data_IF_252217173749
#
_entry.id   IF_252217173749
#
_cell.length_a   1.000
_cell.length_b   1.000
_cell.length_c   1.000
_cell.angle_alpha   90.00
_cell.angle_beta   90.00
_cell.angle_gamma   90.00
#
_symmetry.space_group_name_H-M   'P 1'
#
loop_
_entity.id
_entity.type
_entity.pdbx_description
1 polymer ?
#
# COMPACT_ATOMS: atom_id res chain seq x y z
N UNK A 1 7.48 32.18 -0.83
CA UNK A 1 7.40 31.27 -0.02
C UNK A 1 6.04 30.25 -0.16
N UNK A 2 4.93 31.24 -0.22
CA UNK A 2 3.43 30.77 -0.64
C UNK A 2 3.76 29.64 -1.64
N UNK A 3 4.40 29.45 -2.94
CA UNK A 3 4.07 28.52 -3.73
C UNK A 3 4.63 27.00 -3.12
N UNK A 4 5.90 26.90 -2.18
CA UNK A 4 6.26 25.83 -1.42
C UNK A 4 5.10 25.22 -0.98
N UNK A 5 4.49 25.93 0.00
CA UNK A 5 3.12 25.56 0.57
C UNK A 5 2.27 25.04 -0.28
N UNK A 6 2.10 25.74 -1.19
CA UNK A 6 0.65 25.30 -2.69
C UNK A 6 1.18 24.37 -3.21
N UNK A 7 2.46 23.65 -3.34
CA UNK A 7 2.97 22.90 -4.00
C UNK A 7 2.97 21.16 -3.42
N UNK A 8 3.46 21.62 -2.04
CA UNK A 8 3.42 20.67 -0.91
C UNK A 8 1.93 19.91 -0.62
N UNK A 9 1.78 19.23 -2.15
CA UNK A 9 0.55 18.15 -2.25
C UNK A 9 0.19 17.59 -0.78
N UNK A 10 -0.47 17.63 -0.01
CA UNK A 10 -0.74 16.76 1.58
C UNK A 10 -0.94 15.19 0.88
N UNK A 11 -0.28 14.97 1.37
CA UNK A 11 0.20 13.27 1.82
C UNK A 11 -0.77 12.64 2.35
N UNK A 12 -1.65 11.49 1.25
CA UNK A 12 -2.83 10.67 2.31
C UNK A 12 -2.14 9.88 3.16
N UNK A 13 -2.55 9.62 4.24
CA UNK A 13 -1.85 9.13 5.75
C UNK A 13 -1.84 7.46 5.17
N UNK A 14 -1.77 6.70 4.25
CA UNK A 14 -1.42 5.68 3.91
C UNK A 14 -0.59 5.37 3.27
N UNK A 15 0.32 6.61 2.74
CA UNK A 15 1.54 6.73 1.61
C UNK A 15 2.59 6.87 2.91
N UNK A 16 2.65 7.67 3.72
CA UNK A 16 3.55 7.30 4.35
C UNK A 16 4.23 6.19 4.85
N UNK A 17 3.36 5.21 5.55
CA UNK A 17 4.11 3.64 6.34
C UNK A 17 4.59 2.90 4.64
N UNK A 18 3.78 2.84 3.79
CA UNK A 18 4.09 2.60 2.56
C UNK A 18 5.39 2.85 2.30
N UNK A 19 5.69 4.07 1.66
CA UNK A 19 7.18 4.76 1.36
C UNK A 19 8.20 4.09 2.87
N UNK A 20 7.59 4.33 3.98
CA UNK A 20 8.99 3.68 4.64
C UNK A 20 9.03 2.31 4.67
N UNK A 21 7.70 1.62 4.66
CA UNK A 21 8.18 -0.20 4.37
C UNK A 21 9.03 -0.24 2.90
N UNK A 22 9.04 0.45 1.88
CA UNK A 22 10.08 0.28 0.22
C UNK A 22 11.20 0.94 1.05
N UNK A 23 11.34 2.21 2.02
CA UNK A 23 12.60 2.25 1.99
C UNK A 23 13.31 1.30 3.42
N UNK A 24 13.08 0.68 4.19
CA UNK A 24 13.22 -0.12 4.54
C UNK A 24 13.71 -1.58 4.18
N UNK A 25 12.97 -1.76 2.84
CA UNK A 25 13.15 -2.58 2.02
C UNK A 25 14.53 -2.80 1.06
N UNK A 26 14.62 -1.26 0.56
CA UNK A 26 15.65 -0.98 -0.14
C UNK A 26 16.87 -0.95 0.88
N UNK A 27 17.00 -0.66 2.24
CA UNK A 27 18.16 -0.52 3.08
C UNK A 27 18.68 -1.92 3.62
N UNK A 28 17.01 -2.82 3.81
CA UNK A 28 17.55 -4.39 4.18
C UNK A 28 18.46 -4.66 2.66
N UNK A 29 18.50 -4.58 1.93
CA UNK A 29 18.70 -5.45 0.89
C UNK A 29 20.35 -6.19 1.19
N UNK A 30 21.18 -5.55 1.49
CA UNK A 30 22.26 -5.67 1.90
C UNK A 30 22.81 -6.85 2.56
N UNK A 31 21.24 -7.27 3.45
CA UNK A 31 21.30 -8.43 4.69
C UNK A 31 20.84 -9.49 3.58
N UNK A 32 20.17 -9.61 2.55
CA UNK A 32 19.99 -10.70 1.65
C UNK A 32 21.23 -11.37 0.99
N UNK A 33 20.96 -12.72 1.21
CA UNK A 33 21.77 -13.92 0.22
C UNK A 33 21.86 -13.20 -1.67
N UNK A 34 23.13 -13.06 -1.81
CA UNK A 34 23.16 -12.71 -3.24
C UNK A 34 22.26 -13.27 -4.05
N UNK A 35 21.85 -14.32 -4.21
CA UNK A 35 20.85 -15.10 -5.25
C UNK A 35 19.73 -14.52 -5.21
N UNK A 36 19.10 -14.36 -3.54
CA UNK A 36 17.86 -13.75 -2.85
C UNK A 36 17.46 -12.27 -3.74
N UNK A 37 18.56 -11.85 -3.15
CA UNK A 37 18.84 -10.43 -3.96
C UNK A 37 18.16 -9.95 -5.31
N UNK A 38 18.77 -11.15 -6.40
CA UNK A 38 18.60 -11.08 -7.41
C UNK A 38 17.31 -11.43 -7.96
N UNK A 39 16.56 -12.26 -7.18
CA UNK A 39 15.30 -12.62 -7.55
C UNK A 39 13.69 -12.59 -7.28
N UNK A 40 14.51 -12.88 -5.81
CA UNK A 40 12.66 -12.80 -4.97
C UNK A 40 12.64 -11.23 -4.52
N UNK A 41 13.77 -10.99 -3.89
CA UNK A 41 13.65 -9.45 -3.44
C UNK A 41 13.05 -8.60 -4.47
N UNK A 42 14.10 -9.06 -5.51
CA UNK A 42 13.16 -7.54 -6.71
C UNK A 42 11.74 -7.72 -6.51
N UNK A 43 11.24 -8.79 -6.94
CA UNK A 43 9.67 -9.20 -6.88
C UNK A 43 9.00 -8.53 -5.79
N UNK A 44 9.28 -8.51 -4.54
CA UNK A 44 9.07 -7.69 -3.44
C UNK A 44 8.73 -6.19 -3.70
N UNK A 45 10.16 -6.00 -4.00
CA UNK A 45 10.55 -4.30 -3.96
C UNK A 45 9.61 -3.43 -5.08
N UNK A 46 9.53 -4.85 -6.23
CA UNK A 46 8.57 -4.27 -7.22
C UNK A 46 7.30 -4.10 -7.01
N UNK A 47 6.91 -4.88 -5.87
CA UNK A 47 5.37 -5.30 -5.61
C UNK A 47 4.91 -3.71 -3.99
N UNK A 48 5.77 -3.67 -4.16
CA UNK A 48 5.68 -2.57 -3.19
C UNK A 48 5.98 -1.18 -3.50
N UNK A 49 6.38 -0.85 -4.79
CA UNK A 49 6.50 0.39 -5.80
C UNK A 49 5.27 0.15 -6.53
N UNK A 50 4.53 -1.15 -6.84
CA UNK A 50 3.15 -0.78 -7.37
C UNK A 50 2.32 -0.74 -6.10
N UNK A 51 1.81 -0.54 -5.31
CA UNK A 51 1.55 -0.34 -4.14
C UNK A 51 1.40 1.10 -4.45
N UNK A 52 2.68 2.01 -4.16
CA UNK A 52 2.90 3.19 -4.24
C UNK A 52 2.04 3.72 -4.97
N UNK A 53 1.87 3.05 -6.50
CA UNK A 53 1.67 3.80 -7.99
C UNK A 53 -0.18 3.87 -7.67
N UNK A 54 -0.45 2.41 -6.87
CA UNK A 54 -2.04 2.38 -6.45
C UNK A 54 -2.64 3.62 -5.65
N UNK A 55 -1.67 3.85 -4.55
CA UNK A 55 -2.03 4.79 -4.02
C UNK A 55 -2.42 5.98 -4.63
N UNK A 56 -1.46 6.40 -5.43
CA UNK A 56 -1.72 7.56 -6.85
C UNK A 56 -3.19 7.33 -7.20
N UNK A 57 -2.99 6.75 -8.05
CA UNK A 57 -4.39 6.45 -8.56
C UNK A 57 -5.53 6.52 -7.87
N UNK A 58 -5.78 5.90 -7.04
CA UNK A 58 -6.71 6.36 -5.84
C UNK A 58 -6.64 7.45 -5.23
N UNK A 59 -5.85 8.10 -5.20
CA UNK A 59 -6.00 9.48 -4.59
C UNK A 59 -6.50 10.39 -5.64
N UNK A 60 -5.97 10.62 -6.88
CA UNK A 60 -6.55 11.44 -8.17
C UNK A 60 -7.25 11.18 -8.79
N UNK A 61 -8.12 9.93 -9.18
CA UNK A 61 -9.29 9.66 -9.44
C UNK A 61 -9.96 9.24 -8.80
N UNK A 62 -10.99 9.40 -8.52
CA UNK A 62 -12.01 9.05 -7.73
C UNK A 62 -12.75 7.68 -8.02
N UNK A 63 -13.19 7.75 -9.40
CA UNK A 63 -13.96 7.03 -10.15
C UNK A 63 -13.37 5.58 -10.06
N UNK A 64 -11.72 5.37 -10.17
CA UNK A 64 -11.17 3.93 -9.96
C UNK A 64 -10.33 3.98 -9.08
N UNK A 65 -11.08 4.71 -7.52
CA UNK A 65 -10.32 4.27 -6.10
C UNK A 65 -10.87 3.27 -5.84
N UNK A 66 -12.05 2.54 -6.14
CA UNK A 66 -12.35 1.26 -5.80
C UNK A 66 -11.15 0.12 -6.31
N UNK A 67 -11.23 0.26 -7.26
CA UNK A 67 -10.41 -0.91 -8.22
C UNK A 67 -9.18 -0.28 -7.93
N UNK A 68 -8.41 0.83 -7.85
CA UNK A 68 -6.96 0.99 -7.32
C UNK A 68 -6.58 -0.07 -5.81
N UNK A 69 -7.66 0.43 -4.68
CA UNK A 69 -7.61 0.21 -3.45
C UNK A 69 -7.65 -1.64 -3.58
N UNK A 70 -8.34 -1.91 -4.12
CA UNK A 70 -8.58 -3.41 -4.18
C UNK A 70 -7.10 -4.33 -4.82
N UNK A 71 -6.64 -3.20 -5.92
CA UNK A 71 -5.22 -4.05 -6.30
C UNK A 71 -3.98 -3.83 -5.19
N UNK A 72 -4.30 -2.61 -4.55
CA UNK A 72 -2.93 -2.30 -3.45
C UNK A 72 -3.19 -2.99 -2.56
N UNK A 73 -4.62 -3.57 -1.95
CA UNK A 73 -4.47 -4.81 -1.10
C UNK A 73 -4.31 -6.07 -1.41
N UNK A 74 -4.58 -6.41 -2.88
CA UNK A 74 -3.29 -7.57 -3.65
C UNK A 74 -2.09 -7.67 -3.61
N UNK A 75 -1.61 -6.71 -4.13
CA UNK A 75 0.06 -6.51 -3.93
C UNK A 75 0.04 -7.10 -2.11
N UNK A 76 -0.11 -6.07 -1.38
CA UNK A 76 -0.05 -6.03 0.15
C UNK A 76 0.33 -7.25 0.45
N UNK A 77 -0.80 -8.13 0.70
CA UNK A 77 -1.13 -9.34 0.64
C UNK A 77 0.06 -10.38 -0.08
N UNK A 78 0.63 -10.05 -1.01
CA UNK A 78 1.68 -10.85 -1.32
C UNK A 78 2.73 -10.31 -0.37
N UNK A 79 3.61 -9.15 -0.42
CA UNK A 79 4.42 -8.50 0.18
C UNK A 79 4.46 -9.48 1.53
N UNK A 80 2.99 -9.26 2.49
CA UNK A 80 3.08 -9.78 3.23
C UNK A 80 3.48 -10.88 3.85
N UNK A 81 3.11 -12.19 2.42
CA UNK A 81 3.38 -13.74 2.37
C UNK A 81 4.98 -13.78 2.00
N UNK A 82 6.05 -12.90 1.35
CA UNK A 82 7.03 -12.61 1.15
C UNK A 82 7.79 -12.74 2.21
N UNK A 83 7.75 -11.24 3.25
CA UNK A 83 8.13 -10.77 4.20
C UNK A 83 8.40 -12.45 5.29
N UNK A 84 7.16 -13.04 5.46
CA UNK A 84 6.96 -13.93 6.55
C UNK A 84 7.93 -14.90 5.57
N UNK A 85 7.96 -15.11 5.04
CA UNK A 85 8.79 -16.37 3.96
C UNK A 85 10.15 -16.31 4.27
N UNK A 86 10.53 -15.01 3.72
CA UNK A 86 12.09 -14.02 4.32
C UNK A 86 12.53 -14.62 5.88
N UNK A 87 11.62 -13.97 6.31
CA UNK A 87 11.96 -14.02 7.65
C UNK A 87 12.08 -15.43 8.25
N UNK A 88 11.49 -16.63 7.99
CA UNK A 88 11.29 -18.11 8.45
C UNK A 88 12.39 -18.82 8.21
N UNK A 89 12.89 -18.37 6.54
CA UNK A 89 13.93 -18.90 5.93
C UNK A 89 15.64 -18.15 6.39
N UNK A 90 15.07 -17.18 7.58
CA UNK A 90 16.52 -16.31 7.41
C UNK A 90 17.01 -15.59 6.64
N UNK A 91 16.54 -15.48 5.34
CA UNK A 91 16.61 -14.13 5.09
C UNK A 91 16.74 -13.10 4.88
N UNK A 92 15.65 -12.39 5.62
CA UNK A 92 15.35 -11.41 6.33
C UNK A 92 15.45 -11.33 7.92
N UNK A 93 16.28 -10.64 8.29
CA UNK A 93 16.70 -10.10 9.78
C UNK A 93 15.85 -10.25 10.57
N UNK A 94 16.03 -10.42 12.03
CA UNK A 94 14.22 -10.34 12.74
C UNK A 94 14.82 -8.91 13.08
N UNK A 95 15.69 -8.61 13.81
CA UNK A 95 15.20 -6.62 13.24
C UNK A 95 14.66 -6.57 12.42
N UNK A 96 15.03 -6.33 10.92
CA UNK A 96 14.04 -5.31 10.22
C UNK A 96 12.65 -6.56 9.99
N UNK A 97 12.37 -7.41 10.21
CA UNK A 97 11.05 -7.93 10.25
C UNK A 97 10.40 -7.32 11.30
N UNK A 98 10.71 -7.04 12.55
CA UNK A 98 9.77 -6.67 13.48
C UNK A 98 9.87 -4.76 12.82
N UNK A 99 10.79 -4.11 12.10
CA UNK A 99 10.50 -3.22 11.92
C UNK A 99 9.40 -2.92 10.75
N UNK A 100 9.50 -3.99 10.27
CA UNK A 100 7.96 -3.64 9.25
C UNK A 100 7.11 -3.97 9.54
N UNK A 101 6.85 -4.76 10.60
CA UNK A 101 5.40 -5.46 11.03
C UNK A 101 4.57 -4.34 11.11
N UNK A 102 5.02 -2.84 12.32
CA UNK A 102 4.02 -1.96 12.64
C UNK A 102 3.74 -1.16 11.06
N UNK A 103 4.43 -1.46 10.22
CA UNK A 103 4.27 -0.69 9.02
C UNK A 103 3.47 -1.40 7.98
N UNK A 104 3.27 -2.73 7.86
CA UNK A 104 2.30 -3.41 7.52
C UNK A 104 0.95 -3.58 8.26
N UNK A 105 1.22 -3.23 9.28
CA UNK A 105 -0.32 -3.19 10.18
C UNK A 105 -0.81 -1.97 9.85
N UNK A 106 -0.39 -1.17 9.92
CA UNK A 106 -1.15 0.31 9.63
C UNK A 106 -1.41 0.23 8.39
N UNK A 107 -0.49 -0.40 7.35
CA UNK A 107 -1.00 -0.18 5.56
C UNK A 107 -2.63 -1.29 5.76
N UNK A 108 -2.10 -2.13 6.24
CA UNK A 108 -3.75 -3.16 6.08
C UNK A 108 -4.62 -2.12 6.30
N UNK A 109 -4.56 -1.95 7.85
CA UNK A 109 -5.32 -0.90 8.53
C UNK A 109 -6.06 0.32 7.64
N UNK A 110 -5.21 0.77 7.27
CA UNK A 110 -5.91 2.13 6.50
C UNK A 110 -6.40 1.90 5.33
N UNK A 111 -5.71 0.78 4.32
CA UNK A 111 -6.23 0.41 3.00
C UNK A 111 -7.53 -0.16 3.01
N UNK A 112 -8.19 -0.81 3.80
CA UNK A 112 -9.16 -1.50 4.25
C UNK A 112 -9.90 -0.68 4.41
N UNK A 113 -9.64 0.36 5.53
CA UNK A 113 -10.60 1.57 5.89
C UNK A 113 -11.07 2.78 4.59
N UNK A 114 -10.26 2.57 4.04
CA UNK A 114 -10.23 3.69 3.16
C UNK A 114 -10.96 2.95 1.88
N UNK A 115 -10.98 1.71 1.69
CA UNK A 115 -11.93 0.43 1.05
C UNK A 115 -13.15 0.08 0.88
N UNK A 116 -13.17 0.33 2.45
CA UNK A 116 -14.84 -0.05 2.90
C UNK A 116 -15.50 1.44 2.64
N UNK A 117 -14.72 2.25 3.11
CA UNK A 117 -15.54 3.99 2.92
C UNK A 117 -15.88 4.24 1.44
N UNK A 118 -15.03 3.93 0.45
CA UNK A 118 -15.20 3.71 -1.06
C UNK A 118 -16.55 3.05 -1.19
N UNK A 119 -16.58 2.12 -0.68
CA UNK A 119 -17.53 1.10 -1.56
C UNK A 119 -19.21 1.39 -0.75
N UNK A 120 -18.71 2.07 0.65
CA UNK A 120 -19.90 2.35 1.13
C UNK A 120 -20.83 4.29 0.85
N UNK A 121 -19.88 4.89 0.00
CA UNK A 121 -20.02 6.08 -0.87
C UNK A 121 -20.41 5.64 -2.16
N UNK A 122 -19.95 4.73 -2.68
CA UNK A 122 -20.65 4.11 -3.77
C UNK A 122 -22.22 3.18 -3.78
N UNK A 123 -22.03 2.78 -3.07
CA UNK A 123 -23.25 1.82 -2.71
C UNK A 123 -24.51 3.32 -2.02
N UNK A 124 -24.08 3.88 -0.92
CA UNK A 124 -25.36 5.14 -0.99
C UNK A 124 -25.51 6.04 -1.69
N UNK A 125 -24.71 6.45 -2.78
CA UNK A 125 -24.64 6.89 -4.36
C UNK A 125 -25.71 6.36 -4.54
N UNK A 126 -26.13 4.76 -4.72
CA UNK A 126 -26.74 4.25 -5.80
C UNK A 126 -27.98 3.86 -5.38
N UNK A 127 -27.85 3.71 -3.79
CA UNK A 127 -29.35 3.74 -2.87
C UNK A 127 -30.41 4.98 -3.61
N UNK A 128 -29.53 6.27 -3.17
CA UNK A 128 -30.07 7.41 -3.28
C UNK A 128 -30.66 7.68 -4.88
N UNK A 129 -29.65 7.44 -5.94
CA UNK A 129 -30.51 7.17 -7.07
C UNK A 129 -31.31 6.38 -7.13
N UNK A 130 -31.64 5.21 -6.51
CA UNK A 130 -32.55 4.50 -7.06
C UNK A 130 -33.70 4.78 -6.07
N UNK A 131 -33.53 5.45 -5.39
CA UNK A 131 -34.79 6.41 -4.77
C UNK A 131 -35.54 7.42 -5.51
N UNK A 132 -34.35 8.46 -5.86
CA UNK A 132 -34.87 9.20 -6.81
C UNK A 132 -35.64 9.16 -7.61
N UNK A 133 -35.06 8.01 -8.63
CA UNK A 133 -35.96 7.18 -10.32
C UNK A 133 -37.34 6.59 -10.04
N UNK A 134 -37.36 6.32 -8.41
CA UNK A 134 -38.64 5.88 -8.04
C UNK A 134 -39.67 6.57 -7.91
N UNK A 135 -38.83 7.94 -7.78
CA UNK A 135 -40.03 9.32 -6.90
C UNK A 135 -40.38 10.12 -8.14
#
# INVERSE_FOLDING_TARGET
>A
MSKNQTYKKRMVPIEKPTRELYSLLIDARLTFQRDVRHTLWQYTVQEVRNMIGHIGVADNYPQLRESALSQFLTEFYKVSADLKMYNEKGFLTQKVYLQAFPLMDSIERQSKAWLTNTINARVGSNENGATESVS
#
